data_IF_460684593362
#
_entry.id   IF_460684593362
#
_cell.length_a   1.000
_cell.length_b   1.000
_cell.length_c   1.000
_cell.angle_alpha   90.00
_cell.angle_beta   90.00
_cell.angle_gamma   90.00
#
_symmetry.space_group_name_H-M   'P 1'
#
loop_
_entity.id
_entity.type
_entity.pdbx_description
1 polymer ?
#
# COMPACT_ATOMS: atom_id res chain seq x y z
N UNK A 1 -30.70 -8.32 8.47
CA UNK A 1 -30.17 -7.52 7.71
C UNK A 1 -28.73 -8.58 7.31
N UNK A 2 -28.74 -8.22 6.04
CA UNK A 2 -26.88 -8.61 5.36
C UNK A 2 -26.46 -7.12 5.72
N UNK A 3 -25.64 -7.09 6.65
CA UNK A 3 -25.44 -5.90 6.83
C UNK A 3 -23.66 -6.19 6.22
N UNK A 4 -23.39 -6.19 4.57
CA UNK A 4 -22.63 -5.91 3.68
C UNK A 4 -21.53 -4.99 4.40
N UNK A 5 -20.13 -4.97 4.90
CA UNK A 5 -19.56 -3.75 4.88
C UNK A 5 -19.75 -2.64 3.96
N UNK A 6 -19.67 -1.09 4.24
CA UNK A 6 -19.82 0.08 3.28
C UNK A 6 -18.19 -0.20 2.88
N UNK A 7 -18.65 0.09 1.65
CA UNK A 7 -17.12 0.71 0.83
C UNK A 7 -16.76 1.78 0.88
N UNK A 8 -15.80 1.82 1.18
CA UNK A 8 -15.03 3.40 1.59
C UNK A 8 -13.98 3.97 0.65
N UNK A 9 -14.04 2.40 -0.49
CA UNK A 9 -13.51 2.86 -2.23
C UNK A 9 -12.07 2.32 -2.52
N UNK A 10 -10.78 2.79 -2.98
CA UNK A 10 -9.90 1.83 -3.04
C UNK A 10 -8.63 2.47 -2.63
N UNK A 11 -7.64 1.54 -2.07
CA UNK A 11 -6.33 2.23 -1.72
C UNK A 11 -5.23 1.82 -2.94
N UNK A 12 -4.26 2.27 -2.98
CA UNK A 12 -2.87 2.05 -4.13
C UNK A 12 -2.25 2.02 -3.36
N UNK A 13 -0.89 1.19 -2.85
CA UNK A 13 -0.12 0.76 -2.21
C UNK A 13 1.35 0.28 -3.11
N UNK A 14 2.79 0.61 -2.82
CA UNK A 14 4.04 0.57 -2.85
C UNK A 14 4.21 -0.75 -1.99
N UNK A 15 4.62 -2.17 -2.19
CA UNK A 15 5.15 -2.76 -1.41
C UNK A 15 6.25 -3.38 -1.85
N UNK A 16 7.06 -3.45 -1.00
CA UNK A 16 8.51 -4.45 -1.17
C UNK A 16 7.71 -5.91 -1.48
N UNK A 17 8.90 -6.86 -2.12
CA UNK A 17 9.07 -8.66 -2.53
C UNK A 17 8.56 -9.25 -1.20
N UNK A 18 8.50 -8.70 0.01
CA UNK A 18 8.34 -9.63 1.12
C UNK A 18 7.36 -9.36 2.14
N UNK A 19 6.85 -8.30 1.80
CA UNK A 19 5.10 -7.97 2.48
C UNK A 19 5.24 -6.39 2.89
N UNK A 20 6.23 -5.45 3.26
CA UNK A 20 5.89 -4.18 3.54
C UNK A 20 5.23 -3.47 2.74
N UNK A 21 4.72 -2.13 3.24
CA UNK A 21 4.18 -1.45 2.49
C UNK A 21 5.24 -0.34 3.11
N UNK A 22 5.23 0.75 2.02
CA UNK A 22 6.37 2.03 2.12
C UNK A 22 5.34 3.20 1.76
N UNK A 23 4.86 2.85 0.93
CA UNK A 23 4.00 3.64 0.47
C UNK A 23 2.25 3.56 0.06
N UNK A 24 1.28 4.24 0.19
CA UNK A 24 0.19 4.24 0.14
C UNK A 24 -0.86 5.65 -0.61
N UNK A 25 -1.96 5.20 -0.81
CA UNK A 25 -2.54 6.61 -1.14
C UNK A 25 -4.01 5.83 -1.23
N UNK A 26 -4.89 6.92 -1.12
CA UNK A 26 -6.12 6.97 -1.26
C UNK A 26 -6.35 6.82 -2.70
N UNK A 27 -7.44 5.97 -3.59
CA UNK A 27 -7.89 6.50 -4.56
C UNK A 27 -9.19 7.58 -4.19
N UNK A 28 -9.44 8.65 -4.74
CA UNK A 28 -9.95 9.80 -5.11
C UNK A 28 -10.63 10.14 -6.03
N UNK A 29 -11.30 9.41 -6.60
CA UNK A 29 -11.99 8.92 -8.31
C UNK A 29 -12.90 11.04 -8.81
N UNK A 30 -13.48 11.11 -7.29
CA UNK A 30 -14.16 12.88 -7.61
C UNK A 30 -13.28 13.84 -7.53
N UNK A 31 -11.68 14.18 -7.32
CA UNK A 31 -11.01 14.45 -7.07
C UNK A 31 -10.19 15.09 -8.93
N UNK A 32 -10.39 16.58 -8.70
CA UNK A 32 -9.82 16.81 -9.69
C UNK A 32 -8.40 16.38 -9.81
N UNK A 33 -7.55 15.53 -11.20
CA UNK A 33 -6.11 15.10 -11.52
C UNK A 33 -5.79 13.46 -10.15
N UNK A 34 -7.15 12.68 -9.56
CA UNK A 34 -6.66 11.92 -9.11
C UNK A 34 -5.81 11.33 -10.36
N UNK A 35 -6.23 11.03 -11.66
CA UNK A 35 -5.72 9.66 -12.43
C UNK A 35 -4.09 9.92 -12.67
N UNK A 36 -3.85 11.30 -12.56
CA UNK A 36 -2.48 12.26 -12.92
C UNK A 36 -1.64 11.61 -11.36
N UNK A 37 -2.17 11.95 -10.28
CA UNK A 37 -1.45 11.39 -8.89
C UNK A 37 -1.59 10.17 -8.83
N UNK A 38 -2.40 9.04 -9.28
CA UNK A 38 -2.21 8.07 -9.66
C UNK A 38 -0.93 7.31 -10.51
N UNK A 39 -1.11 7.62 -11.66
CA UNK A 39 -0.43 7.76 -12.39
C UNK A 39 1.20 8.00 -11.83
N UNK A 40 1.48 9.72 -11.25
CA UNK A 40 2.54 9.63 -10.74
C UNK A 40 3.41 8.65 -9.82
N UNK A 41 2.06 8.40 -8.51
CA UNK A 41 2.37 7.33 -7.97
C UNK A 41 3.01 6.05 -8.14
N UNK A 42 2.22 5.32 -9.12
CA UNK A 42 2.83 4.10 -10.29
C UNK A 42 3.86 4.11 -10.77
N UNK A 43 4.27 5.18 -11.46
CA UNK A 43 5.20 5.71 -11.72
C UNK A 43 6.48 5.07 -10.51
N UNK A 44 6.62 6.35 -9.19
CA UNK A 44 7.68 6.43 -8.03
C UNK A 44 7.64 5.27 -7.54
N UNK A 45 6.31 4.23 -7.35
CA UNK A 45 6.84 2.89 -6.71
C UNK A 45 7.60 1.59 -7.92
N UNK A 46 7.53 1.97 -9.05
CA UNK A 46 8.17 1.43 -10.10
C UNK A 46 9.58 1.65 -9.67
N UNK A 47 9.66 3.30 -9.41
CA UNK A 47 11.29 3.29 -9.85
C UNK A 47 11.65 3.17 -8.17
N UNK A 48 10.93 3.45 -7.12
CA UNK A 48 11.98 2.95 -6.24
C UNK A 48 12.38 1.21 -6.30
N UNK A 49 11.60 0.10 -6.78
CA UNK A 49 11.82 -1.33 -7.26
C UNK A 49 10.83 -2.10 -6.05
N UNK A 50 9.64 -1.16 -5.72
CA UNK A 50 8.71 -1.95 -4.94
C UNK A 50 7.46 -2.49 -6.16
N UNK A 51 6.16 -3.13 -5.65
CA UNK A 51 5.26 -3.91 -6.28
C UNK A 51 3.96 -2.69 -5.96
N UNK A 52 3.15 -2.76 -7.25
CA UNK A 52 2.33 -1.39 -7.09
C UNK A 52 0.65 -2.92 -6.70
N UNK A 53 0.20 -2.71 -5.56
CA UNK A 53 -0.81 -3.54 -5.06
C UNK A 53 -2.28 -2.31 -5.29
N UNK A 54 -3.53 -2.56 -5.44
CA UNK A 54 -4.60 -1.60 -5.51
C UNK A 54 -5.60 -2.64 -4.31
N UNK A 55 -6.23 -2.32 -3.46
CA UNK A 55 -6.75 -2.71 -2.34
C UNK A 55 -8.37 -2.47 -2.92
N UNK A 56 -9.35 -2.73 -2.36
CA UNK A 56 -10.94 -1.88 -2.25
C UNK A 56 -11.06 -2.12 -0.51
N UNK A 57 -11.24 -1.44 0.01
CA UNK A 57 -11.27 -0.82 1.65
C UNK A 57 -12.82 -0.80 2.12
N UNK A 58 -13.05 -1.29 3.38
CA UNK A 58 -14.53 -1.53 3.89
C UNK A 58 -14.39 -1.02 5.20
N UNK A 59 -15.98 -0.50 5.49
CA UNK A 59 -15.65 0.36 7.00
C UNK A 59 -15.57 -1.43 8.08
N UNK A 60 -14.56 -0.48 8.91
CA UNK A 60 -14.30 -1.53 9.87
C UNK A 60 -13.28 -2.57 9.65
N UNK A 61 -12.92 -2.39 8.49
CA UNK A 61 -12.09 -3.82 7.87
C UNK A 61 -10.67 -3.69 8.64
N UNK A 62 -10.16 -4.89 8.92
CA UNK A 62 -8.59 -5.03 9.36
C UNK A 62 -8.03 -4.49 7.91
N UNK A 63 -6.76 -4.22 8.23
CA UNK A 63 -5.24 -4.71 7.16
C UNK A 63 -5.57 -5.91 7.11
N UNK A 64 -4.96 -6.76 6.23
CA UNK A 64 -5.08 -7.89 5.46
C UNK A 64 -4.24 -8.11 6.32
N UNK A 65 -4.05 -9.72 6.82
CA UNK A 65 -2.83 -10.21 7.56
C UNK A 65 -1.95 -10.12 7.10
N UNK A 66 -1.12 -10.04 5.63
CA UNK A 66 0.21 -10.16 5.38
C UNK A 66 0.50 -8.64 5.55
N UNK A 67 -0.21 -7.58 5.42
CA UNK A 67 0.03 -6.08 6.03
C UNK A 67 0.86 -6.16 7.13
N UNK A 68 1.99 -6.34 7.58
CA UNK A 68 2.70 -6.24 8.32
C UNK A 68 3.40 -7.96 8.87
N UNK A 69 3.43 -8.80 8.16
CA UNK A 69 4.37 -10.09 7.99
C UNK A 69 5.54 -9.66 7.61
N UNK A 70 6.31 -9.21 7.70
CA UNK A 70 7.70 -8.63 7.79
C UNK A 70 9.02 -9.53 7.48
N UNK A 71 8.90 -10.05 6.03
CA UNK A 71 9.70 -10.99 5.77
C UNK A 71 11.43 -10.71 5.93
N UNK A 72 11.48 -9.42 6.61
CA UNK A 72 12.68 -8.87 6.88
C UNK A 72 13.86 -9.59 6.71
N UNK A 73 13.98 -10.80 7.74
CA UNK A 73 14.91 -11.60 7.86
C UNK A 73 15.99 -12.07 6.85
N UNK A 74 14.64 -12.08 5.60
CA UNK A 74 14.98 -12.89 4.11
C UNK A 74 16.07 -11.92 3.96
N UNK A 75 17.81 -11.93 3.48
CA UNK A 75 18.17 -11.77 2.64
C UNK A 75 18.19 -11.05 1.49
N UNK A 76 16.97 -11.55 1.02
CA UNK A 76 16.79 -11.16 -0.69
C UNK A 76 15.47 -9.78 -0.62
N UNK A 77 14.98 -9.61 0.88
CA UNK A 77 14.14 -8.56 1.23
C UNK A 77 14.78 -7.06 1.31
N UNK A 78 13.70 -6.32 0.37
CA UNK A 78 13.87 -4.58 0.32
C UNK A 78 13.80 -4.27 1.69
N UNK A 79 12.83 -4.56 2.43
CA UNK A 79 12.52 -3.82 4.07
C UNK A 79 13.91 -2.94 4.66
N UNK A 80 14.80 -3.60 4.76
CA UNK A 80 15.52 -3.39 5.59
C UNK A 80 15.81 -1.45 4.78
N UNK A 81 16.03 -1.18 3.59
CA UNK A 81 16.03 -0.23 3.33
C UNK A 81 15.22 0.66 3.66
N UNK A 82 14.18 0.55 4.02
CA UNK A 82 12.83 1.49 4.72
C UNK A 82 13.03 1.44 5.93
N UNK A 83 12.94 0.81 6.38
CA UNK A 83 13.03 0.46 8.29
C UNK A 83 13.98 1.18 8.61
N UNK A 84 15.15 1.92 8.53
CA UNK A 84 16.09 2.58 8.90
C UNK A 84 15.50 3.87 9.92
N UNK A 85 14.01 3.47 10.34
CA UNK A 85 13.73 5.16 10.50
C UNK A 85 13.02 5.13 12.16
N UNK A 86 13.68 4.33 12.87
CA UNK A 86 13.12 4.04 13.89
C UNK A 86 14.48 3.84 14.97
N UNK A 87 15.58 4.67 15.34
CA UNK A 87 16.61 5.09 15.90
C UNK A 87 15.99 6.59 16.33
N UNK A 88 15.21 6.76 16.97
CA UNK A 88 15.09 8.16 18.01
C UNK A 88 14.73 7.78 19.08
#
# INVERSE_FOLDING_TARGET
>A
MSDAPKSMGFMDHGKTNCGLLVMSRWDEPDRDGNAKDLQRFVKDVKRTGLSHFRIERFEGDQFPEWVGELHCEHAQCQCRRFLRTKQA
#
